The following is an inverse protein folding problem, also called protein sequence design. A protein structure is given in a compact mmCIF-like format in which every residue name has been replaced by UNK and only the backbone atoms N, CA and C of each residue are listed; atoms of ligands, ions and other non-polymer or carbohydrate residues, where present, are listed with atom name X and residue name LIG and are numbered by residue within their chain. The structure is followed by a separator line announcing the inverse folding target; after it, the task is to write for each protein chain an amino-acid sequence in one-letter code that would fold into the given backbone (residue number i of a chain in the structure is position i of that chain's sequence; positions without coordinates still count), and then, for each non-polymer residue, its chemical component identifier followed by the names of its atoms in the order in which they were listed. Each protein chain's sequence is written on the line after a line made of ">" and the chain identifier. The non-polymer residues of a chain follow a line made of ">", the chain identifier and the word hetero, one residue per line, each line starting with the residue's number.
data_IF_729086651188
#
_entry.id   IF_729086651188
#
_cell.length_a   1.000
_cell.length_b   1.000
_cell.length_c   1.000
_cell.angle_alpha   90.00
_cell.angle_beta   90.00
_cell.angle_gamma   90.00
#
_symmetry.space_group_name_H-M   'P 1'
#
loop_
_entity.id
_entity.type
_entity.pdbx_description
1 polymer ?
#
# COMPACT_ATOMS: atom_id res chain seq x y z
N UNK A 1 19.90 12.21 25.34
CA UNK A 1 18.84 11.76 24.82
C UNK A 1 19.17 11.90 23.35
N UNK A 2 18.72 10.55 22.64
CA UNK A 2 19.02 10.57 21.16
C UNK A 2 18.38 11.72 20.59
N UNK A 3 19.08 12.05 19.57
CA UNK A 3 18.72 12.73 18.03
C UNK A 3 17.61 11.80 17.32
N UNK A 4 16.82 12.48 16.68
CA UNK A 4 15.65 11.95 15.73
C UNK A 4 17.12 10.92 14.64
N UNK A 5 17.78 11.87 14.25
CA UNK A 5 18.56 11.89 13.71
C UNK A 5 19.61 10.30 13.68
N UNK A 6 19.55 10.58 15.11
CA UNK A 6 21.01 9.32 15.11
C UNK A 6 20.28 8.18 15.57
N UNK A 7 18.46 7.91 15.94
CA UNK A 7 17.74 6.67 15.73
C UNK A 7 17.22 6.66 14.25
N UNK A 8 17.53 7.31 13.19
CA UNK A 8 17.19 7.00 11.81
C UNK A 8 18.38 6.19 11.22
N UNK A 9 19.54 6.78 11.81
CA UNK A 9 20.81 5.84 11.38
C UNK A 9 20.80 4.62 11.75
N UNK A 10 20.37 4.13 12.99
CA UNK A 10 20.75 2.63 13.25
C UNK A 10 19.26 1.76 12.57
N UNK A 11 18.77 2.05 11.93
CA UNK A 11 17.34 1.75 11.20
C UNK A 11 18.07 1.81 9.11
N UNK A 12 18.66 2.86 9.04
CA UNK A 12 19.53 3.07 7.91
C UNK A 12 20.89 2.12 7.90
N UNK A 13 21.50 1.88 8.97
CA UNK A 13 22.27 0.51 8.99
C UNK A 13 21.88 -0.72 9.15
N UNK A 14 20.99 -0.96 9.60
CA UNK A 14 20.26 -2.14 9.57
C UNK A 14 19.73 -2.55 8.01
N UNK A 15 19.20 -1.88 7.46
CA UNK A 15 18.75 -2.08 6.07
C UNK A 15 20.16 -1.84 4.92
N UNK A 16 21.05 -1.03 5.09
CA UNK A 16 22.27 -1.31 4.35
C UNK A 16 23.04 -2.35 4.83
N UNK A 17 22.95 -3.25 5.92
CA UNK A 17 23.30 -4.74 6.25
C UNK A 17 22.56 -5.71 5.62
N UNK A 18 21.51 -5.50 5.78
CA UNK A 18 20.70 -6.37 4.80
C UNK A 18 20.52 -6.51 3.64
N UNK A 19 21.09 -5.52 2.75
CA UNK A 19 21.23 -5.64 1.42
C UNK A 19 22.59 -6.06 1.12
N UNK A 20 23.63 -5.70 2.01
CA UNK A 20 25.19 -6.24 1.64
C UNK A 20 25.11 -7.85 1.91
N UNK A 21 24.43 -8.30 2.61
CA UNK A 21 23.83 -9.79 3.07
C UNK A 21 23.30 -10.26 2.20
N UNK A 22 22.92 -9.84 1.04
CA UNK A 22 21.52 -10.14 -0.26
C UNK A 22 20.66 -10.58 -0.01
N UNK A 23 19.62 -10.21 1.21
CA UNK A 23 18.70 -11.03 1.77
C UNK A 23 17.62 -9.41 1.76
N UNK A 24 17.57 -8.34 1.06
CA UNK A 24 16.51 -7.10 0.45
C UNK A 24 16.11 -7.71 -0.74
N UNK A 25 14.61 -7.35 0.28
CA UNK A 25 13.62 -7.73 -1.30
C UNK A 25 13.50 -6.56 -1.90
N UNK A 26 13.53 -6.38 -2.96
CA UNK A 26 13.14 -5.48 -3.98
C UNK A 26 11.84 -5.66 -4.27
N UNK A 27 10.68 -4.06 -4.28
CA UNK A 27 9.06 -4.71 -4.47
C UNK A 27 8.96 -3.75 -5.73
N UNK A 28 8.21 -4.14 -6.51
CA UNK A 28 7.78 -3.21 -7.99
C UNK A 28 6.52 -2.53 -7.69
N UNK A 29 7.06 -1.03 -7.17
CA UNK A 29 5.36 -0.46 -6.99
C UNK A 29 4.41 -0.37 -8.43
N UNK A 30 3.16 -0.42 -8.05
CA UNK A 30 1.95 -0.92 -8.57
C UNK A 30 0.96 0.78 -8.92
N UNK A 31 1.45 0.71 -10.04
CA UNK A 31 1.08 2.52 -10.65
C UNK A 31 -0.24 2.58 -11.36
N UNK A 32 -1.15 1.21 -11.01
CA UNK A 32 -2.68 1.27 -11.90
C UNK A 32 -3.76 0.47 -10.64
N UNK A 33 -4.92 1.48 -11.14
CA UNK A 33 -5.95 0.60 -10.28
C UNK A 33 -5.69 -0.94 -9.82
N UNK A 34 -5.87 -1.58 -8.89
CA UNK A 34 -6.32 -2.95 -8.53
C UNK A 34 -6.98 -3.72 -9.66
N UNK A 35 -6.09 -4.34 -10.27
CA UNK A 35 -6.87 -5.09 -11.47
C UNK A 35 -6.47 -6.55 -11.52
N UNK A 36 -7.21 -7.34 -12.64
CA UNK A 36 -5.89 -8.41 -13.52
C UNK A 36 -4.51 -8.28 -13.64
N UNK A 37 -4.75 -7.38 -14.72
CA UNK A 37 -3.92 -6.85 -14.79
C UNK A 37 -3.57 -5.44 -14.33
N UNK A 38 -2.20 -5.02 -14.18
CA UNK A 38 -1.10 -4.10 -13.62
C UNK A 38 0.04 -3.37 -14.39
N UNK A 39 0.14 -1.92 -13.88
CA UNK A 39 1.51 -1.48 -14.55
C UNK A 39 2.23 -0.94 -13.52
N UNK A 40 3.10 -1.35 -14.01
CA UNK A 40 4.30 -1.22 -12.65
C UNK A 40 4.81 0.29 -12.79
N UNK A 41 6.01 0.70 -12.16
CA UNK A 41 6.59 2.26 -12.47
C UNK A 41 7.22 1.80 -13.36
N UNK A 42 8.25 1.07 -13.64
CA UNK A 42 9.07 0.69 -14.85
C UNK A 42 8.23 0.50 -16.53
N UNK A 43 7.21 0.83 -16.38
CA UNK A 43 6.16 0.76 -17.37
C UNK A 43 5.78 -0.72 -17.84
N UNK A 44 6.44 -2.04 -17.13
CA UNK A 44 5.69 -3.27 -17.68
C UNK A 44 3.99 -3.34 -17.02
N UNK A 45 3.79 -3.74 -17.76
CA UNK A 45 1.99 -4.57 -17.77
C UNK A 45 1.77 -5.94 -17.55
N UNK A 46 1.88 -6.28 -16.26
CA UNK A 46 1.78 -7.44 -15.54
C UNK A 46 0.24 -7.85 -15.37
N UNK A 47 0.72 -9.61 -15.14
CA UNK A 47 -0.32 -10.06 -14.71
C UNK A 47 -0.21 -10.28 -13.04
N UNK A 48 -1.51 -10.12 -12.02
CA UNK A 48 -1.24 -9.74 -11.22
C UNK A 48 -2.05 -10.93 -10.05
N UNK A 49 -0.90 -11.97 -9.93
CA UNK A 49 -1.50 -13.47 -9.45
C UNK A 49 -1.22 -13.22 -7.77
N UNK A 50 -0.26 -12.09 -7.42
CA UNK A 50 -0.80 -11.70 -5.54
C UNK A 50 -1.94 -11.05 -5.00
N UNK A 51 -2.69 -10.98 -6.03
CA UNK A 51 -3.88 -10.28 -4.97
C UNK A 51 -5.17 -11.18 -4.34
N UNK A 52 -5.50 -10.44 -2.84
CA UNK A 52 -6.63 -10.79 -2.86
C UNK A 52 -7.96 -10.28 -3.39
N UNK A 53 -8.14 -10.11 -4.32
CA UNK A 53 -9.27 -9.84 -5.02
C UNK A 53 -10.23 -10.53 -5.63
N UNK A 54 -11.02 -11.18 -5.05
CA UNK A 54 -10.73 -12.73 -5.16
C UNK A 54 -12.45 -12.31 -6.10
N UNK A 55 -13.04 -11.40 -6.10
CA UNK A 55 -14.38 -11.36 -6.68
C UNK A 55 -14.23 -10.05 -7.78
N UNK A 56 -13.13 -9.82 -8.06
CA UNK A 56 -12.61 -8.53 -8.80
C UNK A 56 -13.13 -7.08 -8.95
N UNK A 57 -13.18 -7.08 -7.16
CA UNK A 57 -14.64 -5.84 -6.90
C UNK A 57 -13.61 -4.31 -6.90
N UNK A 58 -12.67 -4.80 -6.93
CA UNK A 58 -10.91 -3.94 -6.11
C UNK A 58 -11.27 -2.47 -7.18
N UNK A 59 -11.81 -2.49 -8.32
CA UNK A 59 -11.65 -1.65 -9.18
C UNK A 59 -12.61 -0.99 -9.81
N UNK A 60 -14.18 -1.46 -9.17
CA UNK A 60 -15.15 -1.45 -9.71
C UNK A 60 -15.92 0.12 -9.47
N UNK A 61 -16.22 0.38 -10.52
CA UNK A 61 -16.67 1.93 -10.29
C UNK A 61 -18.07 2.30 -9.47
N UNK A 62 -18.92 1.25 -9.28
CA UNK A 62 -20.06 1.51 -7.86
C UNK A 62 -19.82 1.36 -6.67
N UNK A 63 -18.64 0.78 -6.15
CA UNK A 63 -18.20 0.84 -5.21
C UNK A 63 -17.34 1.98 -4.82
N UNK A 64 -16.42 2.46 -5.78
CA UNK A 64 -15.48 3.80 -5.65
C UNK A 64 -16.28 4.76 -5.88
N UNK A 65 -18.04 4.92 -6.07
CA UNK A 65 -18.85 6.02 -6.19
C UNK A 65 -18.93 6.21 -4.78
N UNK A 66 -19.58 4.53 -4.06
CA UNK A 66 -20.27 4.70 -2.96
C UNK A 66 -19.20 4.98 -1.81
N UNK A 67 -18.28 4.73 -1.82
CA UNK A 67 -17.17 4.56 -0.92
C UNK A 67 -16.75 6.54 -0.68
N UNK A 68 -16.67 7.03 -2.25
CA UNK A 68 -16.67 8.58 -2.06
C UNK A 68 -17.86 9.58 -1.51
N UNK A 69 -19.12 9.10 -2.00
CA UNK A 69 -20.17 9.13 -1.12
C UNK A 69 -20.09 9.18 -0.24
N UNK A 70 -19.80 8.16 0.67
CA UNK A 70 -19.46 7.88 2.06
C UNK A 70 -18.44 8.94 2.76
N UNK A 71 -17.41 9.27 1.79
CA UNK A 71 -16.61 10.54 3.05
C UNK A 71 -17.40 11.36 2.73
N UNK A 72 -18.25 11.92 1.94
CA UNK A 72 -18.62 13.26 1.88
C UNK A 72 -19.97 13.58 3.12
N UNK A 73 -20.73 12.32 3.54
CA UNK A 73 -21.73 12.14 4.07
C UNK A 73 -21.28 12.23 5.71
N UNK A 74 -19.92 11.34 6.07
CA UNK A 74 -19.52 10.27 7.60
C UNK A 74 -18.36 11.18 7.61
N UNK A 75 -17.46 11.90 6.58
CA UNK A 75 -16.22 12.12 7.02
C UNK A 75 -15.30 11.04 6.63
N UNK A 76 -13.93 11.31 6.84
CA UNK A 76 -12.68 9.72 6.68
C UNK A 76 -12.67 8.83 7.95
N UNK A 77 -13.05 9.33 9.02
CA UNK A 77 -12.91 8.87 10.63
C UNK A 77 -14.10 7.32 10.59
N UNK A 78 -13.49 6.26 10.86
CA UNK A 78 -14.55 5.15 11.50
C UNK A 78 -14.39 5.23 13.52
N UNK A 79 -14.12 6.17 13.92
CA UNK A 79 -13.36 5.80 15.26
C UNK A 79 -14.17 5.25 16.34
N UNK A 80 -15.10 5.41 16.40
CA UNK A 80 -16.29 5.66 17.44
C UNK A 80 -16.31 3.78 17.64
N UNK A 81 -16.08 3.57 19.16
CA UNK A 81 -16.23 2.41 19.47
C UNK A 81 -17.67 1.86 19.05
N UNK A 82 -18.35 0.54 19.11
CA UNK A 82 -19.42 -0.15 19.16
C UNK A 82 -20.74 0.33 20.39
N UNK A 83 -20.22 0.85 21.42
CA UNK A 83 -20.84 0.70 22.30
C UNK A 83 -21.09 2.59 23.06
N UNK A 84 -21.50 3.26 22.04
CA UNK A 84 -21.57 4.60 22.38
C UNK A 84 -23.15 4.61 23.14
#
# INVERSE_FOLDING_TARGET
>A
MARKNDILSIYTKEVEDIKAAGLFKGEAPIVSPQSAKVKLEDGREVINMCANNYLGLGDNQRLIDAAKRTYDERGYGVASVRCV
#
